data_IF_741561534222
#
_entry.id   IF_741561534222
#
_cell.length_a   1.000
_cell.length_b   1.000
_cell.length_c   1.000
_cell.angle_alpha   90.00
_cell.angle_beta   90.00
_cell.angle_gamma   90.00
#
_symmetry.space_group_name_H-M   'P 1'
#
loop_
_entity.id
_entity.type
_entity.pdbx_description
1 polymer ?
#
# COMPACT_ATOMS: atom_id res chain seq x y z
N UNK A 1 -10.81 5.80 14.04
CA UNK A 1 -9.29 5.77 13.72
C UNK A 1 -9.24 7.13 12.34
N UNK A 2 -8.28 8.38 12.33
CA UNK A 2 -8.14 9.43 11.49
C UNK A 2 -8.13 9.32 9.95
N UNK A 3 -7.56 7.67 9.76
CA UNK A 3 -7.82 7.63 8.13
C UNK A 3 -9.36 6.82 7.37
N UNK A 4 -9.97 6.72 8.46
CA UNK A 4 -11.37 5.95 8.71
C UNK A 4 -11.29 4.66 8.20
N UNK A 5 -10.30 3.60 8.22
CA UNK A 5 -9.98 2.40 8.03
C UNK A 5 -9.54 1.52 9.27
N UNK A 6 -8.98 0.66 9.58
CA UNK A 6 -8.61 -0.43 10.84
C UNK A 6 -7.93 -1.21 9.68
N UNK A 7 -6.32 -1.39 10.03
CA UNK A 7 -5.38 -1.99 9.68
C UNK A 7 -4.82 -3.32 9.93
N UNK A 8 -5.17 -4.26 9.62
CA UNK A 8 -4.87 -5.77 9.79
C UNK A 8 -3.63 -6.18 9.62
N UNK A 9 -2.46 -6.55 9.73
CA UNK A 9 -0.96 -6.68 9.47
C UNK A 9 -1.56 -8.43 9.64
N UNK A 10 -0.96 -9.25 8.54
CA UNK A 10 -1.13 -10.97 8.56
C UNK A 10 0.02 -11.32 8.00
N UNK A 11 0.71 -12.09 9.07
CA UNK A 11 2.19 -12.39 8.64
C UNK A 11 2.16 -14.01 8.48
N UNK A 12 2.67 -14.63 7.11
CA UNK A 12 3.07 -15.81 6.75
C UNK A 12 3.39 -16.61 7.68
N UNK A 13 3.52 -17.85 7.94
CA UNK A 13 4.22 -18.82 8.34
C UNK A 13 6.32 -18.68 8.20
N UNK A 14 6.73 -18.94 8.70
CA UNK A 14 7.99 -19.01 7.92
C UNK A 14 8.36 -19.70 6.88
N UNK A 15 8.31 -19.88 6.18
CA UNK A 15 8.65 -20.27 4.45
C UNK A 15 9.80 -19.81 3.82
N UNK A 16 10.34 -20.84 3.22
CA UNK A 16 11.52 -20.58 2.12
C UNK A 16 11.43 -18.75 0.97
N UNK A 17 11.88 -18.14 1.06
CA UNK A 17 12.47 -16.87 0.17
C UNK A 17 12.85 -16.98 -1.27
N UNK A 18 12.92 -16.91 -2.10
CA UNK A 18 13.78 -17.29 -3.38
C UNK A 18 14.78 -15.86 -3.19
N UNK A 19 14.19 -14.74 -2.81
CA UNK A 19 15.69 -13.45 -2.50
C UNK A 19 16.54 -14.37 -1.15
N UNK A 20 18.01 -13.25 -1.63
CA UNK A 20 19.23 -13.79 -0.95
C UNK A 20 19.83 -12.53 -0.63
N UNK A 21 19.19 -11.52 -0.44
CA UNK A 21 19.33 -10.17 -0.05
C UNK A 21 20.33 -10.16 1.03
N UNK A 22 21.37 -9.17 0.77
CA UNK A 22 22.80 -9.29 2.10
C UNK A 22 22.15 -8.86 3.17
N UNK A 23 21.21 -7.65 3.03
CA UNK A 23 20.29 -6.85 4.26
C UNK A 23 19.23 -7.33 4.87
N UNK A 24 19.10 -8.77 4.26
CA UNK A 24 17.63 -9.50 4.95
C UNK A 24 17.81 -10.21 5.85
N UNK A 25 16.93 -9.96 7.44
CA UNK A 25 17.21 -10.84 8.07
C UNK A 25 16.15 -11.64 8.16
N UNK A 26 16.41 -12.55 9.21
CA UNK A 26 15.15 -13.92 9.64
C UNK A 26 15.33 -14.97 8.56
N UNK A 27 14.36 -15.64 8.57
CA UNK A 27 14.30 -16.68 7.79
C UNK A 27 13.78 -17.81 8.60
N UNK A 28 13.70 -19.27 7.65
CA UNK A 28 13.00 -20.72 8.50
C UNK A 28 13.97 -20.90 9.47
N UNK A 29 15.55 -20.75 9.33
CA UNK A 29 16.16 -21.30 10.53
C UNK A 29 16.32 -20.19 11.63
N UNK A 30 15.50 -19.20 11.88
CA UNK A 30 15.04 -18.25 12.79
C UNK A 30 13.90 -17.92 13.16
N UNK A 31 12.98 -19.03 12.90
CA UNK A 31 11.30 -19.45 12.95
C UNK A 31 10.63 -18.07 12.64
N UNK A 32 11.56 -17.24 11.48
CA UNK A 32 10.33 -16.05 11.27
C UNK A 32 10.03 -16.14 9.97
N UNK A 33 9.70 -15.08 8.96
CA UNK A 33 9.65 -15.00 7.67
C UNK A 33 10.82 -14.16 7.54
N UNK A 34 11.36 -14.43 6.15
CA UNK A 34 12.58 -13.39 5.68
C UNK A 34 12.06 -11.74 5.74
N UNK A 35 12.50 -11.29 6.02
CA UNK A 35 12.39 -9.56 6.21
C UNK A 35 12.13 -9.36 7.84
N UNK A 36 11.68 -9.95 8.42
CA UNK A 36 11.25 -10.09 9.68
C UNK A 36 12.17 -10.47 10.88
N UNK A 37 12.66 -9.67 11.52
CA UNK A 37 13.48 -10.52 12.88
C UNK A 37 12.88 -9.66 14.27
N UNK A 38 12.92 -10.19 15.21
CA UNK A 38 13.48 -10.02 16.98
C UNK A 38 11.87 -9.78 17.33
N UNK A 39 11.77 -8.49 17.95
CA UNK A 39 10.10 -8.32 18.60
C UNK A 39 9.39 -6.90 18.07
N UNK A 40 9.08 -7.10 16.13
CA UNK A 40 8.56 -6.38 15.78
C UNK A 40 7.15 -6.37 16.23
N UNK A 41 6.12 -5.71 15.76
CA UNK A 41 5.09 -5.90 16.98
C UNK A 41 3.86 -7.05 16.07
N UNK A 42 3.87 -7.04 14.36
CA UNK A 42 3.67 -7.70 13.42
C UNK A 42 3.95 -9.15 13.50
N UNK A 43 5.31 -9.40 13.97
CA UNK A 43 5.99 -10.59 14.33
C UNK A 43 5.30 -10.83 15.48
N UNK A 44 5.84 -10.45 16.78
CA UNK A 44 5.04 -10.55 18.36
C UNK A 44 3.49 -11.44 17.60
N UNK A 45 2.85 -10.64 17.34
CA UNK A 45 1.61 -10.81 17.13
C UNK A 45 1.14 -12.26 16.35
N UNK A 46 2.04 -12.63 15.20
CA UNK A 46 1.98 -13.37 14.27
C UNK A 46 2.43 -14.69 14.77
N UNK A 47 3.82 -15.02 15.92
CA UNK A 47 4.23 -15.91 17.20
C UNK A 47 3.27 -16.37 17.97
N UNK A 48 2.97 -15.29 18.24
CA UNK A 48 1.73 -15.77 19.53
C UNK A 48 0.17 -16.18 19.21
N UNK A 49 -0.24 -15.95 17.80
CA UNK A 49 -0.80 -17.14 17.04
C UNK A 49 -0.46 -18.25 16.28
N UNK A 50 0.89 -18.58 16.65
CA UNK A 50 1.44 -19.50 15.80
C UNK A 50 1.20 -19.48 14.23
N UNK A 51 1.23 -18.16 13.49
CA UNK A 51 1.40 -17.89 11.94
C UNK A 51 -0.04 -17.56 12.11
N UNK A 52 -1.16 -18.41 12.56
CA UNK A 52 -2.34 -18.45 11.57
C UNK A 52 -3.32 -17.49 11.38
N UNK A 53 -3.18 -17.30 10.44
CA UNK A 53 -4.32 -16.07 9.66
C UNK A 53 -5.11 -15.91 10.40
N UNK A 54 -6.30 -16.69 10.81
CA UNK A 54 -7.68 -17.03 11.27
C UNK A 54 -7.38 -16.20 12.54
N UNK A 55 -6.12 -16.87 13.75
CA UNK A 55 -6.35 -16.15 15.08
C UNK A 55 -5.57 -14.96 14.95
N UNK A 56 -4.75 -14.75 14.05
CA UNK A 56 -4.02 -13.07 13.60
C UNK A 56 -4.92 -11.95 13.43
N UNK A 57 -6.23 -12.20 12.74
CA UNK A 57 -7.34 -11.24 12.29
C UNK A 57 -7.88 -11.18 13.85
N UNK A 58 -8.50 -12.45 13.49
CA UNK A 58 -9.27 -12.38 15.01
C UNK A 58 -9.06 -12.00 16.34
N UNK A 59 -7.83 -11.98 16.76
CA UNK A 59 -6.99 -11.56 17.90
C UNK A 59 -6.47 -9.88 17.88
N UNK A 60 -6.40 -9.60 16.50
CA UNK A 60 -6.35 -8.09 16.14
C UNK A 60 -7.83 -6.98 15.88
N UNK A 61 -8.80 -7.85 15.59
CA UNK A 61 -10.27 -7.67 15.97
C UNK A 61 -10.07 -7.02 17.42
N UNK A 62 -10.24 -8.32 18.17
CA UNK A 62 -10.45 -8.04 19.37
C UNK A 62 -9.64 -7.25 20.46
N UNK A 63 -8.25 -7.05 19.58
CA UNK A 63 -7.43 -5.64 19.95
C UNK A 63 -8.34 -4.33 19.32
N UNK A 64 -8.48 -4.16 18.57
CA UNK A 64 -9.62 -3.01 18.58
C UNK A 64 -10.39 -2.94 19.59
N UNK A 65 -11.44 -3.70 19.43
CA UNK A 65 -12.69 -3.95 20.80
C UNK A 65 -12.23 -2.97 21.86
N UNK A 66 -11.11 -3.53 22.34
CA UNK A 66 -10.09 -3.16 23.70
C UNK A 66 -10.01 -2.03 23.90
N UNK A 67 -9.44 -1.48 22.94
CA UNK A 67 -8.90 0.01 22.93
C UNK A 67 -10.61 1.10 22.59
N UNK A 68 -12.04 0.46 22.20
CA UNK A 68 -12.72 1.31 22.17
C UNK A 68 -13.21 1.11 20.99
N UNK A 69 -12.48 0.79 19.77
CA UNK A 69 -12.68 0.72 18.32
C UNK A 69 -13.94 -0.23 17.84
N UNK A 70 -14.27 0.00 16.91
CA UNK A 70 -15.27 -1.10 16.20
C UNK A 70 -14.98 -1.06 14.80
N UNK A 71 -13.83 -1.51 14.31
CA UNK A 71 -13.39 -2.17 12.93
C UNK A 71 -14.48 -2.54 11.98
N UNK A 72 -14.98 -1.85 11.11
CA UNK A 72 -16.10 -2.04 10.39
C UNK A 72 -15.90 -2.29 9.28
N UNK A 73 -14.61 -1.74 9.05
CA UNK A 73 -13.70 -1.49 7.61
C UNK A 73 -12.46 -1.74 8.06
N UNK A 74 -12.06 -2.95 7.43
CA UNK A 74 -10.64 -3.54 7.69
C UNK A 74 -10.18 -3.24 6.21
N UNK A 75 -8.75 -2.83 6.20
CA UNK A 75 -7.55 -3.11 5.66
C UNK A 75 -6.57 -4.20 5.88
N UNK A 76 -6.49 -4.78 5.15
CA UNK A 76 -5.93 -6.68 5.31
C UNK A 76 -4.03 -6.35 4.59
N UNK A 77 -3.13 -6.43 5.70
CA UNK A 77 -2.00 -6.66 5.08
C UNK A 77 -1.04 -7.98 5.26
N UNK A 78 -0.97 -8.89 3.76
CA UNK A 78 -0.32 -10.07 4.24
C UNK A 78 1.55 -9.76 3.81
N UNK A 79 2.02 -10.44 5.15
CA UNK A 79 3.62 -9.83 5.43
C UNK A 79 3.75 -11.21 5.47
N UNK A 80 5.29 -11.01 4.79
CA UNK A 80 6.31 -12.08 5.07
C UNK A 80 6.62 -13.04 3.82
N UNK A 81 8.12 -12.37 3.91
CA UNK A 81 8.79 -12.69 2.49
C UNK A 81 8.41 -12.29 1.30
N UNK A 82 8.15 -13.43 0.21
CA UNK A 82 7.62 -13.71 -1.20
C UNK A 82 6.44 -14.08 -0.93
N UNK A 83 5.20 -14.05 -0.39
CA UNK A 83 3.85 -14.36 -0.55
C UNK A 83 3.75 -15.04 -1.71
N UNK A 84 3.54 -14.48 -2.83
CA UNK A 84 3.53 -15.48 -4.34
C UNK A 84 4.10 -16.20 -4.32
N UNK A 85 5.67 -16.70 -4.18
CA UNK A 85 6.47 -18.09 -4.30
C UNK A 85 6.07 -18.93 -2.87
N UNK A 86 5.06 -18.92 -2.26
CA UNK A 86 4.54 -19.98 -1.67
C UNK A 86 3.81 -21.05 -2.01
N UNK A 87 3.16 -22.23 -1.54
CA UNK A 87 2.44 -23.52 -2.73
C UNK A 87 1.51 -22.72 -2.68
N UNK A 88 0.73 -23.04 -3.88
CA UNK A 88 -0.32 -22.44 -4.42
C UNK A 88 -1.59 -23.10 -2.95
N UNK A 89 -1.81 -23.78 -2.84
CA UNK A 89 -2.94 -24.87 -1.79
C UNK A 89 -2.92 -23.94 -0.33
N UNK A 90 -1.30 -23.24 0.17
CA UNK A 90 -1.30 -22.69 1.63
C UNK A 90 -1.89 -21.10 1.39
N UNK A 91 -1.43 -20.26 0.08
CA UNK A 91 -1.91 -19.65 -0.61
C UNK A 91 -3.48 -18.87 -0.49
N UNK A 92 -4.12 -20.34 -0.49
CA UNK A 92 -5.40 -19.86 -0.68
C UNK A 92 -6.58 -20.22 0.18
N UNK A 93 -5.82 -21.14 0.80
CA UNK A 93 -6.04 -21.30 2.77
C UNK A 93 -5.83 -20.35 3.54
N UNK A 94 -4.70 -19.47 3.14
CA UNK A 94 -4.08 -18.13 4.06
C UNK A 94 -4.91 -17.01 3.93
N UNK A 95 -5.48 -16.46 3.12
CA UNK A 95 -6.47 -16.18 2.14
C UNK A 95 -7.50 -16.27 2.77
N UNK A 96 -7.93 -17.57 2.63
CA UNK A 96 -9.56 -17.95 3.00
C UNK A 96 -9.74 -17.74 4.49
N UNK A 97 -8.84 -18.35 5.07
CA UNK A 97 -8.68 -18.27 6.43
C UNK A 97 -9.11 -16.17 6.82
N UNK A 98 -8.23 -15.51 6.42
CA UNK A 98 -8.20 -13.92 6.59
C UNK A 98 -9.93 -13.35 6.49
N UNK A 99 -10.73 -14.31 5.31
CA UNK A 99 -12.07 -13.71 5.40
C UNK A 99 -12.93 -14.14 6.33
N UNK A 100 -12.37 -15.42 6.57
CA UNK A 100 -13.47 -16.04 7.10
C UNK A 100 -13.33 -16.12 8.81
N UNK A 101 -12.07 -15.43 9.18
CA UNK A 101 -12.18 -14.68 10.48
C UNK A 101 -12.46 -13.16 10.68
N UNK A 102 -12.78 -12.62 9.59
CA UNK A 102 -13.73 -11.54 9.18
C UNK A 102 -15.18 -11.59 9.48
N UNK A 103 -15.56 -12.50 8.77
CA UNK A 103 -16.80 -13.03 8.37
C UNK A 103 -17.64 -13.49 10.11
N UNK A 104 -16.79 -13.78 10.66
CA UNK A 104 -17.58 -14.68 11.94
C UNK A 104 -16.81 -14.69 12.68
N UNK A 105 -15.98 -13.37 13.38
CA UNK A 105 -15.92 -12.68 14.55
C UNK A 105 -16.80 -12.29 15.31
N UNK A 106 -17.11 -12.64 16.72
CA UNK A 106 -16.24 -12.93 17.43
C UNK A 106 -16.43 -14.55 17.96
N UNK A 107 -16.35 -15.50 17.16
CA UNK A 107 -16.39 -16.86 17.06
C UNK A 107 -14.54 -17.23 16.79
N UNK A 108 -13.90 -17.78 17.77
CA UNK A 108 -12.44 -18.10 17.90
C UNK A 108 -12.26 -19.09 17.18
N UNK A 109 -13.39 -19.98 16.55
CA UNK A 109 -13.00 -21.40 16.01
C UNK A 109 -12.97 -20.96 14.47
N UNK A 110 -11.86 -21.75 13.51
CA UNK A 110 -11.88 -21.67 12.51
C UNK A 110 -12.56 -22.62 11.66
N UNK A 111 -13.25 -22.08 10.33
CA UNK A 111 -14.01 -23.48 9.92
C UNK A 111 -13.10 -24.71 9.61
N UNK A 112 -13.79 -25.86 9.97
CA UNK A 112 -13.05 -27.33 9.34
C UNK A 112 -12.91 -27.32 7.94
N UNK A 113 -14.17 -26.26 7.40
CA UNK A 113 -13.55 -26.68 5.68
C UNK A 113 -14.01 -25.03 5.18
N UNK A 114 -12.56 -24.95 4.29
CA UNK A 114 -12.65 -23.43 3.87
C UNK A 114 -12.74 -23.40 2.16
N UNK A 115 -13.36 -22.05 1.73
CA UNK A 115 -12.90 -22.15 0.51
C UNK A 115 -13.07 -20.21 -0.14
N UNK A 116 -12.61 -20.09 -0.87
CA UNK A 116 -11.91 -18.82 -1.17
C UNK A 116 -12.76 -18.07 -1.46
N UNK A 117 -13.93 -18.10 -2.40
CA UNK A 117 -14.55 -17.56 -3.30
C UNK A 117 -16.35 -17.54 -2.52
N UNK A 118 -16.68 -18.42 -1.61
CA UNK A 118 -17.43 -18.33 -0.35
C UNK A 118 -17.26 -17.36 0.80
N UNK A 119 -15.84 -17.58 1.27
CA UNK A 119 -15.55 -16.66 2.25
C UNK A 119 -15.96 -15.11 1.48
N UNK A 120 -14.86 -14.81 0.68
CA UNK A 120 -15.59 -13.39 -0.01
C UNK A 120 -16.94 -12.82 -0.20
N UNK A 121 -17.45 -13.75 -1.08
CA UNK A 121 -19.07 -13.20 -1.20
C UNK A 121 -19.59 -12.92 0.10
N UNK A 122 -19.67 -14.20 1.48
CA UNK A 122 -20.14 -13.33 2.87
C UNK A 122 -19.29 -12.36 3.21
N UNK A 123 -18.37 -11.84 2.47
CA UNK A 123 -17.38 -10.92 3.24
C UNK A 123 -18.01 -9.17 2.75
N UNK A 124 -18.39 -9.42 1.87
CA UNK A 124 -19.34 -8.36 1.29
C UNK A 124 -20.17 -7.33 1.50
N UNK A 125 -20.86 -8.30 3.02
CA UNK A 125 -22.41 -8.01 3.75
C UNK A 125 -21.50 -8.14 5.33
N UNK A 126 -20.77 -8.72 5.46
CA UNK A 126 -20.22 -9.24 6.95
C UNK A 126 -20.04 -7.79 7.75
N UNK A 127 -19.75 -7.76 9.37
CA UNK A 127 -19.87 -6.86 10.06
C UNK A 127 -18.79 -6.18 9.88
N UNK A 128 -17.32 -6.77 9.62
CA UNK A 128 -15.98 -6.74 9.71
C UNK A 128 -16.01 -7.14 8.28
N UNK A 129 -16.08 -5.49 7.46
CA UNK A 129 -15.81 -6.10 6.00
C UNK A 129 -14.43 -5.39 4.90
N UNK A 130 -13.58 -6.47 4.34
CA UNK A 130 -12.22 -6.34 4.10
C UNK A 130 -12.42 -5.17 3.03
N UNK A 131 -12.35 -4.08 3.01
CA UNK A 131 -12.00 -3.04 1.78
C UNK A 131 -11.25 -2.77 1.29
N UNK A 132 -9.80 -3.57 1.85
CA UNK A 132 -8.64 -3.40 1.41
C UNK A 132 -7.95 -4.59 1.11
N UNK A 133 -7.10 -5.02 0.32
CA UNK A 133 -6.32 -6.56 0.86
C UNK A 133 -5.04 -6.06 -0.02
N UNK A 134 -3.68 -6.09 0.66
CA UNK A 134 -2.51 -5.54 0.34
C UNK A 134 -1.64 -7.44 0.41
N UNK A 135 -0.72 -7.16 -1.09
CA UNK A 135 0.14 -8.26 -1.32
C UNK A 135 1.53 -7.56 -1.31
N UNK A 136 2.10 -7.66 0.09
CA UNK A 136 3.45 -7.56 -0.27
C UNK A 136 4.80 -8.53 -1.02
N UNK A 137 5.15 -8.33 -2.54
CA UNK A 137 5.84 -9.32 -3.15
C UNK A 137 6.81 -8.37 -3.63
N UNK A 138 7.86 -9.04 -4.29
CA UNK A 138 9.26 -8.49 -5.27
C UNK A 138 8.46 -8.63 -6.86
N UNK A 139 9.47 -7.24 -7.58
CA UNK A 139 9.07 -7.02 -9.14
C UNK A 139 9.22 -8.19 -9.95
N UNK A 140 9.46 -9.22 -9.55
CA UNK A 140 9.80 -10.60 -10.20
C UNK A 140 8.47 -11.52 -10.25
N UNK A 141 8.10 -11.10 -9.23
CA UNK A 141 6.44 -11.92 -8.53
C UNK A 141 5.48 -10.73 -8.60
N UNK A 142 5.68 -9.69 -10.34
CA UNK A 142 4.23 -8.67 -10.19
C UNK A 142 4.23 -9.28 -11.65
N UNK A 143 4.44 -10.30 -12.66
CA UNK A 143 4.08 -10.32 -13.99
C UNK A 143 2.21 -10.92 -13.90
N UNK A 144 2.08 -10.82 -15.31
CA UNK A 144 0.41 -11.57 -15.46
C UNK A 144 -0.26 -12.37 -14.69
N UNK A 145 0.52 -13.39 -14.57
CA UNK A 145 0.01 -14.66 -13.88
C UNK A 145 -0.23 -14.33 -12.14
N UNK A 146 1.02 -13.78 -12.22
CA UNK A 146 0.94 -13.08 -10.22
C UNK A 146 -0.43 -12.24 -10.21
N UNK A 147 -0.40 -11.13 -10.87
CA UNK A 147 -1.49 -10.00 -10.99
C UNK A 147 -2.80 -10.98 -11.05
N UNK A 148 -2.98 -11.87 -11.93
CA UNK A 148 -4.42 -12.65 -12.06
C UNK A 148 -4.42 -13.72 -10.63
N UNK A 149 -3.74 -13.88 -10.10
CA UNK A 149 -3.53 -14.64 -9.12
C UNK A 149 -4.33 -13.49 -7.76
N UNK A 150 -3.41 -12.50 -7.74
CA UNK A 150 -4.08 -11.37 -6.47
C UNK A 150 -5.12 -11.14 -7.03
N UNK A 151 -5.47 -10.50 -8.23
CA UNK A 151 -6.83 -10.57 -8.48
C UNK A 151 -8.31 -11.29 -7.94
N UNK A 152 -7.66 -12.51 -8.04
CA UNK A 152 -8.28 -13.73 -7.54
C UNK A 152 -8.33 -13.78 -5.92
N UNK A 153 -7.42 -13.62 -5.18
CA UNK A 153 -7.62 -13.20 -3.91
C UNK A 153 -8.41 -11.88 -3.24
N UNK A 154 -8.88 -10.77 -4.35
CA UNK A 154 -9.40 -9.75 -4.06
C UNK A 154 -8.61 -8.82 -3.58
N UNK A 155 -6.58 -8.84 -3.79
CA UNK A 155 -6.02 -7.61 -3.80
C UNK A 155 -6.60 -6.15 -4.58
N UNK A 156 -5.83 -5.68 -4.07
CA UNK A 156 -6.65 -3.99 -4.55
C UNK A 156 -5.53 -3.30 -4.50
N UNK A 157 -4.00 -3.47 -3.23
CA UNK A 157 -2.92 -2.67 -3.24
C UNK A 157 -1.70 -4.17 -3.64
N UNK A 158 -0.92 -3.60 -4.56
CA UNK A 158 0.54 -4.76 -4.24
C UNK A 158 1.73 -3.26 -3.76
N UNK A 159 2.58 -4.22 -2.59
CA UNK A 159 3.74 -3.23 -2.74
C UNK A 159 4.86 -4.36 -2.90
N UNK A 160 5.17 -3.66 -4.12
CA UNK A 160 6.79 -3.97 -4.57
C UNK A 160 7.96 -3.38 -3.58
N UNK A 161 8.76 -4.34 -3.19
CA UNK A 161 10.23 -4.76 -2.72
C UNK A 161 11.40 -4.37 -4.10
N UNK A 162 10.74 -2.65 -4.96
CA UNK A 162 11.97 -2.10 -5.44
C UNK A 162 12.99 -2.29 -4.73
N UNK A 163 13.55 -1.46 -3.45
CA UNK A 163 14.14 -1.15 -2.83
C UNK A 163 15.60 0.16 -3.64
N UNK A 164 15.91 -0.02 -4.89
CA UNK A 164 17.11 1.01 -5.71
C UNK A 164 16.41 0.47 -6.84
N UNK A 165 16.43 1.57 -7.80
CA UNK A 165 16.56 1.84 -9.58
C UNK A 165 18.18 1.87 -10.27
N UNK A 166 18.68 1.08 -9.15
CA UNK A 166 20.19 1.19 -9.83
C UNK A 166 20.70 -0.25 -9.89
N UNK A 167 20.62 -1.00 -11.13
CA UNK A 167 21.19 -2.07 -11.10
C UNK A 167 22.65 -2.61 -10.56
N UNK A 168 23.43 -1.66 -10.59
CA UNK A 168 25.06 -1.95 -9.68
C UNK A 168 24.42 -2.13 -8.10
N UNK A 169 23.68 -1.19 -7.76
CA UNK A 169 23.47 -1.06 -6.37
C UNK A 169 22.75 -2.65 -5.86
N UNK A 170 21.18 -3.06 -6.86
CA UNK A 170 20.93 -4.39 -6.82
C UNK A 170 21.20 -5.52 -6.86
N UNK A 171 22.11 -5.24 -7.56
CA UNK A 171 23.24 -6.95 -7.97
C UNK A 171 24.26 -6.85 -6.84
N UNK A 172 24.64 -5.50 -6.73
CA UNK A 172 25.63 -5.74 -4.97
C UNK A 172 24.83 -6.30 -3.68
N UNK A 173 23.56 -5.67 -3.64
CA UNK A 173 23.13 -6.37 -2.40
C UNK A 173 22.18 -7.30 -2.71
N UNK A 174 22.86 -8.14 -3.73
CA UNK A 174 22.20 -9.53 -3.95
C UNK A 174 20.63 -9.63 -3.99
N UNK A 175 19.77 -8.83 -4.94
CA UNK A 175 18.06 -8.38 -4.73
C UNK A 175 17.59 -9.81 -5.48
N UNK A 176 18.60 -9.85 -6.70
CA UNK A 176 18.05 -11.02 -7.13
C UNK A 176 16.68 -10.52 -8.47
N UNK A 177 16.39 -9.33 -8.71
CA UNK A 177 15.72 -8.29 -9.61
C UNK A 177 16.31 -7.52 -10.73
N UNK A 178 16.39 -6.94 -11.33
CA UNK A 178 16.68 -5.38 -11.62
C UNK A 178 15.61 -4.34 -12.17
N UNK A 179 16.17 -3.50 -12.72
CA UNK A 179 15.04 -2.40 -12.99
C UNK A 179 14.16 -2.62 -13.92
N UNK A 180 14.66 -3.40 -15.05
CA UNK A 180 13.65 -3.97 -16.07
C UNK A 180 11.89 -4.25 -15.02
N UNK A 181 12.59 -5.50 -14.36
CA UNK A 181 11.48 -6.35 -13.56
C UNK A 181 10.69 -5.67 -12.87
N UNK A 182 10.66 -4.11 -12.25
CA UNK A 182 10.53 -2.75 -11.53
C UNK A 182 9.55 -2.37 -12.55
N UNK A 183 9.67 -1.90 -13.83
CA UNK A 183 9.38 -1.05 -14.72
C UNK A 183 7.86 -2.01 -15.04
N UNK A 184 8.29 -3.28 -15.55
CA UNK A 184 7.59 -4.30 -16.54
C UNK A 184 6.25 -4.46 -15.69
N UNK A 185 6.56 -4.78 -13.99
CA UNK A 185 5.46 -5.28 -12.94
C UNK A 185 4.68 -4.34 -13.03
N UNK A 186 5.16 -3.06 -12.80
CA UNK A 186 4.62 -1.71 -12.53
C UNK A 186 3.72 -1.56 -13.55
N UNK A 187 3.78 -1.96 -14.57
CA UNK A 187 2.78 -1.50 -15.87
C UNK A 187 1.66 -2.49 -15.79
N UNK A 188 2.49 -3.82 -15.61
CA UNK A 188 1.07 -4.95 -15.80
C UNK A 188 0.28 -4.29 -14.40
N UNK A 189 0.64 -4.26 -13.34
CA UNK A 189 -0.20 -4.35 -12.10
C UNK A 189 -1.05 -2.95 -12.16
N UNK A 190 -0.46 -2.04 -12.93
CA UNK A 190 -1.13 -0.73 -12.73
C UNK A 190 -2.60 -1.08 -14.10
N UNK A 191 -2.37 -1.77 -14.81
CA UNK A 191 -2.93 -1.79 -15.95
C UNK A 191 -4.38 -3.29 -15.14
N UNK A 192 -3.82 -3.82 -14.54
CA UNK A 192 -4.89 -4.70 -14.23
C UNK A 192 -5.31 -3.55 -12.83
N UNK A 193 -5.70 -2.26 -12.73
CA UNK A 193 -6.32 -1.81 -11.55
C UNK A 193 -5.77 -1.67 -9.80
N UNK A 194 -4.51 -2.31 -9.54
CA UNK A 194 -3.96 -2.19 -8.10
C UNK A 194 -3.53 -1.04 -8.09
N UNK A 195 -3.44 -0.52 -6.68
CA UNK A 195 -2.66 0.67 -6.05
C UNK A 195 -1.11 0.17 -5.77
N UNK A 196 -0.25 0.89 -6.21
CA UNK A 196 1.24 0.61 -6.57
C UNK A 196 2.03 1.44 -5.39
N UNK A 197 2.75 0.10 -4.32
CA UNK A 197 3.52 1.11 -3.30
C UNK A 197 4.53 0.54 -3.55
N UNK A 198 5.76 1.37 -3.55
CA UNK A 198 7.53 1.02 -3.95
C UNK A 198 7.90 1.21 -2.33
N UNK A 199 8.21 0.08 -1.83
CA UNK A 199 9.66 -0.17 -1.00
C UNK A 199 10.78 0.49 -1.47
N UNK A 200 11.22 1.66 -0.66
CA UNK A 200 12.98 1.90 -1.21
C UNK A 200 13.51 1.78 -0.07
N UNK A 201 14.62 1.65 -0.44
CA UNK A 201 16.29 1.69 0.74
C UNK A 201 17.09 2.57 0.41
N UNK A 202 17.30 3.61 1.31
CA UNK A 202 18.48 4.41 1.31
C UNK A 202 19.60 3.65 1.87
N UNK A 203 20.76 4.43 1.61
CA UNK A 203 21.98 4.09 2.13
C UNK A 203 22.34 2.63 1.40
N UNK A 204 21.77 1.92 0.80
CA UNK A 204 22.05 0.62 0.38
C UNK A 204 23.64 0.73 -0.07
N UNK A 205 24.49 -0.49 -0.12
CA UNK A 205 25.85 -0.68 -0.48
C UNK A 205 25.78 -0.65 -2.15
N UNK A 206 26.67 0.96 -2.15
CA UNK A 206 27.08 1.02 -3.75
C UNK A 206 26.06 2.31 -4.19
N UNK A 207 25.04 2.57 -3.33
CA UNK A 207 24.24 4.32 -3.23
C UNK A 207 25.05 5.18 -2.21
N UNK A 208 24.98 6.40 -2.19
CA UNK A 208 24.87 7.94 -1.35
C UNK A 208 23.78 8.69 -1.34
N UNK A 209 24.35 9.63 -0.65
CA UNK A 209 22.98 10.53 -0.55
C UNK A 209 22.50 11.19 -1.99
N UNK A 210 23.40 11.49 -3.02
CA UNK A 210 23.42 12.05 -3.64
C UNK A 210 22.28 11.85 -4.91
N UNK A 211 22.49 9.99 -5.19
CA UNK A 211 22.03 8.91 -5.64
C UNK A 211 21.22 8.49 -5.21
N UNK A 212 20.75 8.58 -3.74
CA UNK A 212 19.37 8.20 -3.03
C UNK A 212 18.78 9.33 -3.76
N UNK A 213 18.79 10.81 -3.49
CA UNK A 213 18.24 12.02 -3.79
C UNK A 213 17.87 11.76 -5.09
N UNK A 214 18.28 11.37 -6.28
CA UNK A 214 18.36 11.53 -7.97
C UNK A 214 17.53 9.96 -7.90
N UNK A 215 17.52 9.02 -7.36
CA UNK A 215 16.48 8.01 -7.43
C UNK A 215 14.98 8.51 -7.28
N UNK A 216 14.89 9.37 -5.90
CA UNK A 216 13.26 9.68 -5.56
C UNK A 216 13.27 10.64 -7.49
N UNK A 217 13.81 11.67 -7.51
CA UNK A 217 13.65 12.42 -8.44
C UNK A 217 13.32 11.55 -10.09
N UNK A 218 13.92 10.85 -10.22
CA UNK A 218 13.81 9.98 -11.30
C UNK A 218 12.64 9.00 -11.19
N UNK A 219 12.24 8.43 -10.31
CA UNK A 219 10.97 7.40 -9.60
C UNK A 219 10.10 8.60 -10.18
N UNK A 220 9.74 9.74 -10.01
CA UNK A 220 8.57 11.00 -10.80
C UNK A 220 8.81 11.17 -11.64
N UNK A 221 10.07 11.62 -12.18
CA UNK A 221 10.25 12.32 -13.54
C UNK A 221 9.27 11.24 -15.14
N UNK A 222 10.49 10.33 -14.56
CA UNK A 222 10.31 9.08 -15.48
C UNK A 222 9.09 8.02 -15.16
N UNK A 223 8.17 8.52 -16.55
CA UNK A 223 6.60 7.96 -16.76
C UNK A 223 6.54 6.27 -16.66
N UNK A 224 7.78 5.64 -16.31
CA UNK A 224 7.78 4.24 -16.55
C UNK A 224 7.55 3.73 -15.29
N UNK A 225 8.12 4.67 -14.20
CA UNK A 225 7.74 4.50 -12.09
C UNK A 225 6.36 4.83 -12.36
N UNK A 226 6.75 6.23 -11.30
CA UNK A 226 5.49 7.02 -10.85
C UNK A 226 4.35 5.88 -9.85
N UNK A 227 5.12 5.46 -8.52
CA UNK A 227 4.12 4.75 -7.84
C UNK A 227 3.44 5.41 -7.09
N UNK A 228 2.20 5.17 -6.71
CA UNK A 228 0.82 5.68 -6.36
C UNK A 228 1.20 6.06 -4.42
N UNK A 229 2.33 5.08 -3.99
CA UNK A 229 2.53 5.05 -2.86
C UNK A 229 4.08 5.03 -2.56
N UNK A 230 5.07 5.44 -1.41
CA UNK A 230 6.24 5.09 -1.35
C UNK A 230 6.03 5.03 0.59
N UNK A 231 6.90 3.62 0.83
CA UNK A 231 7.65 3.27 2.36
C UNK A 231 9.17 3.42 1.83
N UNK A 232 9.89 4.75 2.61
CA UNK A 232 10.73 4.86 2.73
C UNK A 232 11.67 4.09 4.01
N UNK A 233 12.74 3.63 3.60
CA UNK A 233 13.18 2.54 4.58
C UNK A 233 15.25 3.30 5.00
N UNK A 234 15.79 3.67 5.11
CA UNK A 234 16.89 4.29 5.61
C UNK A 234 17.63 2.34 5.95
N UNK A 235 18.58 2.30 5.30
CA UNK A 235 19.19 0.96 5.22
C UNK A 235 19.84 0.38 6.99
N UNK A 236 19.23 -0.66 7.53
CA UNK A 236 19.80 -0.74 9.22
C UNK A 236 20.18 -1.74 9.03
N UNK A 237 21.84 -1.70 10.01
CA UNK A 237 22.25 -3.14 10.15
C UNK A 237 21.80 -3.76 11.38
N UNK A 238 21.48 -5.22 10.97
CA UNK A 238 20.71 -6.49 11.83
C UNK A 238 21.60 -7.45 11.74
N UNK A 239 22.08 -7.80 13.04
CA UNK A 239 22.71 -9.59 13.19
C UNK A 239 22.04 -10.60 12.19
N UNK A 240 23.29 -11.02 11.96
CA UNK A 240 23.10 -12.65 11.47
C UNK A 240 22.70 -12.13 9.70
N UNK A 241 22.57 -11.57 9.38
CA UNK A 241 23.16 -10.90 7.69
C UNK A 241 24.05 -10.77 7.00
N UNK A 242 24.09 -10.69 6.18
CA UNK A 242 25.49 -10.21 5.12
C UNK A 242 25.85 -8.92 5.60
N UNK A 243 25.32 -8.18 5.82
CA UNK A 243 25.45 -6.24 5.37
C UNK A 243 26.02 -6.06 6.90
N UNK A 244 26.08 -7.10 8.30
CA UNK A 244 26.12 -6.81 9.42
C UNK A 244 28.15 -7.28 9.17
N UNK A 245 28.27 -8.50 8.56
CA UNK A 245 29.64 -8.67 8.32
C UNK A 245 30.56 -7.88 7.84
N UNK A 246 29.41 -7.24 6.26
CA UNK A 246 30.15 -5.98 5.63
C UNK A 246 30.66 -4.62 6.44
N UNK A 247 29.60 -4.36 7.80
CA UNK A 247 29.82 -3.27 8.40
C UNK A 247 30.66 -3.75 9.42
N UNK A 248 30.96 -4.97 10.21
CA UNK A 248 31.96 -5.19 11.49
C UNK A 248 33.20 -5.29 10.36
N UNK A 249 33.13 -5.60 9.16
CA UNK A 249 34.66 -5.40 8.31
C UNK A 249 34.73 -3.90 8.00
N UNK A 250 34.04 -3.03 8.25
CA UNK A 250 34.34 -1.58 7.70
C UNK A 250 34.43 -1.40 6.06
N UNK A 251 33.69 -2.41 5.45
CA UNK A 251 33.31 -2.47 3.88
C UNK A 251 32.39 -1.45 3.94
N UNK A 252 31.34 -1.28 4.74
CA UNK A 252 29.92 -0.43 4.32
C UNK A 252 29.72 0.20 5.94
N UNK A 253 29.04 0.99 6.02
CA UNK A 253 28.66 2.37 6.67
C UNK A 253 27.44 2.70 6.69
N UNK A 254 26.08 2.75 7.26
CA UNK A 254 24.75 2.94 6.96
C UNK A 254 24.54 4.36 7.49
N UNK A 255 23.36 5.11 6.39
CA UNK A 255 23.14 6.25 7.09
C UNK A 255 23.00 6.23 8.74
N UNK A 256 23.46 7.72 9.64
CA UNK A 256 22.70 8.05 11.14
C UNK A 256 21.54 8.34 10.58
N UNK A 257 21.40 8.73 11.98
CA UNK A 257 19.72 9.70 11.77
C UNK A 257 19.83 11.30 11.17
N UNK A 258 20.83 11.76 11.71
CA UNK A 258 20.83 13.13 10.83
C UNK A 258 21.25 12.91 9.24
N UNK A 259 21.96 12.03 9.04
CA UNK A 259 22.13 11.87 7.43
C UNK A 259 20.93 11.27 7.07
N UNK A 260 20.29 10.62 7.13
CA UNK A 260 18.84 9.93 6.72
C UNK A 260 17.67 11.25 6.89
N UNK A 261 17.85 11.98 7.91
CA UNK A 261 16.83 12.99 7.98
C UNK A 261 17.09 14.19 7.13
N UNK A 262 17.93 14.55 6.67
CA UNK A 262 18.90 15.12 5.33
C UNK A 262 18.22 14.81 4.14
N UNK A 263 18.73 13.31 3.82
CA UNK A 263 18.25 13.04 2.15
C UNK A 263 17.01 12.67 2.43
N UNK A 264 16.12 12.65 3.28
CA UNK A 264 14.39 12.48 2.89
C UNK A 264 14.19 13.73 3.20
N UNK A 265 14.30 14.70 3.80
CA UNK A 265 13.73 16.03 3.68
C UNK A 265 14.08 16.44 2.38
N UNK A 266 15.04 16.47 2.00
CA UNK A 266 15.81 16.83 -0.09
C UNK A 266 14.67 15.95 -0.63
N UNK A 267 14.48 14.76 -0.45
CA UNK A 267 13.57 13.99 -1.10
C UNK A 267 12.05 14.85 -1.49
N UNK A 268 11.61 15.21 -0.29
CA UNK A 268 10.63 15.54 -0.54
C UNK A 268 9.59 16.73 -1.51
N UNK A 269 11.10 17.43 -1.93
CA UNK A 269 11.12 18.50 -3.35
C UNK A 269 10.12 17.35 -4.88
N UNK A 270 10.58 16.18 -4.68
CA UNK A 270 10.38 15.76 -5.86
C UNK A 270 9.10 14.93 -5.56
N UNK A 271 8.69 14.63 -4.33
CA UNK A 271 7.81 13.96 -4.32
C UNK A 271 5.84 14.23 -4.65
N UNK A 272 5.47 14.39 -5.58
CA UNK A 272 3.88 14.65 -5.96
C UNK A 272 2.80 14.88 -5.33
N UNK A 273 2.00 15.75 -5.42
CA UNK A 273 0.75 15.73 -4.79
C UNK A 273 -0.11 14.69 -4.63
N UNK A 274 0.29 13.61 -5.46
CA UNK A 274 -0.63 12.52 -6.18
C UNK A 274 -0.21 11.40 -4.58
N UNK A 275 0.75 11.55 -4.69
CA UNK A 275 1.73 10.35 -4.03
C UNK A 275 1.27 10.04 -1.91
N UNK A 276 1.59 8.92 -1.75
CA UNK A 276 1.32 9.09 -0.15
C UNK A 276 2.43 8.60 0.40
N UNK A 277 3.07 8.91 1.22
CA UNK A 277 4.15 8.23 1.98
C UNK A 277 3.85 7.64 3.13
N UNK A 278 3.23 6.32 2.98
CA UNK A 278 3.25 5.58 4.17
C UNK A 278 4.04 5.28 5.38
N UNK A 279 5.32 5.10 5.28
CA UNK A 279 6.30 4.96 6.38
C UNK A 279 7.11 5.66 5.90
N UNK A 280 8.20 6.14 7.09
CA UNK A 280 9.56 6.32 7.03
C UNK A 280 9.94 5.24 8.17
N UNK A 281 11.02 4.60 7.54
CA UNK A 281 11.63 3.87 8.88
C UNK A 281 10.74 2.39 9.21
N UNK A 282 11.82 1.19 8.82
CA UNK A 282 11.18 0.18 9.68
C UNK A 282 10.41 0.12 10.97
N UNK A 283 9.64 -0.82 11.34
CA UNK A 283 9.30 -0.97 12.78
C UNK A 283 10.33 -1.93 13.34
N UNK A 284 11.79 -1.98 13.31
CA UNK A 284 13.04 -2.98 14.07
C UNK A 284 12.95 -1.85 15.10
N UNK A 285 13.03 -2.21 16.06
CA UNK A 285 13.17 -1.90 17.40
C UNK A 285 14.40 -1.04 17.76
N UNK A 286 15.11 -0.42 18.31
CA UNK A 286 16.12 0.38 18.20
C UNK A 286 17.11 -0.39 19.13
N UNK A 287 17.07 -1.29 19.69
CA UNK A 287 18.35 -2.44 20.71
C UNK A 287 18.51 -3.24 19.42
N UNK A 288 17.70 -3.82 18.63
CA UNK A 288 17.81 -4.98 17.76
C UNK A 288 18.82 -3.94 15.98
N UNK A 289 18.98 -2.60 16.15
CA UNK A 289 19.91 -1.91 15.23
C UNK A 289 21.12 -2.59 15.59
N UNK A 290 22.10 -2.67 14.85
CA UNK A 290 23.30 -2.44 15.38
C UNK A 290 24.17 -1.09 14.94
N UNK A 291 23.72 -0.36 13.94
CA UNK A 291 23.80 0.14 13.28
C UNK A 291 22.66 0.95 12.12
N UNK A 292 23.04 2.51 12.08
CA UNK A 292 21.95 2.64 10.94
C UNK A 292 20.81 3.33 12.10
N UNK A 293 20.02 4.33 11.32
CA UNK A 293 18.87 4.95 11.96
C UNK A 293 18.05 4.42 13.18
N UNK A 294 17.79 5.06 14.44
CA UNK A 294 17.46 4.68 15.56
C UNK A 294 16.48 4.99 16.20
N UNK A 295 16.57 6.27 15.69
CA UNK A 295 15.12 7.10 16.00
C UNK A 295 13.87 6.98 15.90
N UNK A 296 12.74 5.89 16.45
CA UNK A 296 11.41 5.48 16.13
C UNK A 296 10.47 6.48 15.16
N UNK A 297 10.75 7.90 15.94
CA UNK A 297 9.78 9.18 14.98
C UNK A 297 10.22 10.11 14.25
N UNK A 298 11.77 8.79 13.62
CA UNK A 298 12.01 9.49 12.48
C UNK A 298 10.91 10.74 11.06
N UNK A 299 9.76 10.04 11.13
CA UNK A 299 8.84 10.90 10.19
C UNK A 299 8.91 12.38 10.87
N UNK A 300 8.96 12.54 12.35
CA UNK A 300 8.83 14.23 12.81
C UNK A 300 9.69 14.86 12.35
N UNK A 301 11.06 14.41 12.58
CA UNK A 301 12.25 15.22 12.19
C UNK A 301 12.46 15.24 10.91
N UNK A 302 12.03 14.35 10.06
CA UNK A 302 11.82 14.88 9.07
C UNK A 302 11.26 15.93 7.94
N UNK A 303 10.21 16.21 8.60
CA UNK A 303 8.66 17.09 8.39
C UNK A 303 9.15 18.40 8.88
N UNK A 304 9.86 18.39 10.50
CA UNK A 304 10.36 19.47 10.99
C UNK A 304 11.55 20.08 10.00
N UNK A 305 12.65 19.37 9.81
CA UNK A 305 12.97 19.83 8.69
C UNK A 305 12.96 20.05 7.39
N UNK A 306 11.90 19.35 6.76
CA UNK A 306 11.13 20.28 5.53
C UNK A 306 10.65 21.66 6.07
N UNK A 307 10.07 21.91 7.20
CA UNK A 307 9.68 23.40 7.68
C UNK A 307 10.88 24.26 7.56
N UNK A 308 12.31 23.64 8.58
CA UNK A 308 13.27 25.15 8.49
C UNK A 308 13.69 24.90 7.04
N UNK A 309 13.75 23.95 6.40
CA UNK A 309 14.11 24.40 4.89
C UNK A 309 13.66 24.99 4.31
N UNK A 310 12.04 25.47 4.25
CA UNK A 310 11.02 25.76 3.40
C UNK A 310 10.84 25.49 2.58
N UNK A 311 10.84 23.46 2.22
CA UNK A 311 10.81 22.45 1.77
C UNK A 311 8.73 22.11 2.07
N UNK A 312 7.78 22.84 0.60
CA UNK A 312 6.70 22.14 0.29
C UNK A 312 6.50 20.86 0.41
N UNK A 313 5.53 20.16 1.93
CA UNK A 313 5.06 19.42 1.98
C UNK A 313 3.79 18.69 1.19
N UNK A 314 3.71 18.08 -0.30
CA UNK A 314 2.99 18.00 -0.93
C UNK A 314 2.52 16.62 -0.89
N UNK A 315 2.81 15.16 -0.51
CA UNK A 315 1.94 14.23 -0.63
C UNK A 315 1.27 14.37 0.47
N UNK A 316 0.13 13.65 0.39
CA UNK A 316 -1.36 12.89 0.33
C UNK A 316 -1.39 12.90 2.25
N UNK A 317 -0.72 11.72 3.03
CA UNK A 317 -0.62 11.37 4.02
C UNK A 317 -0.61 12.78 5.38
N UNK A 318 0.84 13.63 4.82
CA UNK A 318 0.73 15.18 5.34
C UNK A 318 -0.73 16.12 4.99
N UNK A 319 -1.35 15.93 3.92
CA UNK A 319 -2.16 17.26 3.71
C UNK A 319 -3.86 16.67 3.96
N UNK A 320 -4.02 15.30 4.19
CA UNK A 320 -5.12 14.25 4.66
C UNK A 320 -5.80 15.23 6.22
N UNK A 321 -6.89 15.59 6.17
CA UNK A 321 -8.30 16.39 6.60
C UNK A 321 -7.53 15.83 8.10
N UNK A 322 -7.71 14.51 8.07
CA UNK A 322 -7.95 13.94 9.49
C UNK A 322 -6.38 14.31 11.02
N UNK A 323 -5.55 14.06 9.40
CA UNK A 323 -3.85 14.53 10.33
C UNK A 323 -3.88 15.93 10.50
N UNK A 324 -4.56 16.84 9.59
CA UNK A 324 -4.18 18.45 9.86
C UNK A 324 -5.01 18.87 10.91
N UNK A 325 -6.42 18.42 11.14
CA UNK A 325 -7.35 18.81 12.09
C UNK A 325 -6.69 18.57 13.63
N UNK A 326 -6.41 17.27 13.78
CA UNK A 326 -5.29 16.59 14.69
C UNK A 326 -4.39 16.81 15.49
N UNK A 327 -3.55 17.10 14.44
CA UNK A 327 -2.13 17.59 14.76
C UNK A 327 -2.14 19.42 14.51
N UNK A 328 -2.76 19.95 14.06
CA UNK A 328 -2.54 21.09 13.62
C UNK A 328 -3.83 22.10 13.74
N UNK A 329 -4.87 21.44 14.21
CA UNK A 329 -5.46 22.48 14.59
C UNK A 329 -6.75 22.92 13.15
N UNK A 330 -6.21 22.33 11.99
CA UNK A 330 -6.44 23.30 10.85
C UNK A 330 -7.80 22.28 10.10
N UNK A 331 -8.61 22.91 10.17
CA UNK A 331 -10.43 22.82 9.89
C UNK A 331 -10.30 23.68 8.02
N UNK A 332 -10.52 22.38 7.24
CA UNK A 332 -11.07 23.28 5.85
C UNK A 332 -12.20 24.17 6.25
N UNK A 333 -12.12 24.94 5.32
CA UNK A 333 -13.18 26.22 4.98
C UNK A 333 -14.41 25.67 3.35
N UNK A 334 -15.57 25.37 4.13
CA UNK A 334 -16.51 24.85 3.05
C UNK A 334 -16.21 25.57 2.08
N UNK A 335 -16.26 26.86 1.88
CA UNK A 335 -16.12 27.54 0.52
C UNK A 335 -14.75 27.20 -0.09
N UNK A 336 -13.83 26.76 0.42
CA UNK A 336 -12.81 26.68 -0.42
C UNK A 336 -12.83 25.68 -1.24
N UNK A 337 -14.03 24.63 -1.50
CA UNK A 337 -13.60 23.22 -1.55
C UNK A 337 -14.07 23.03 -2.36
N UNK A 338 -13.01 22.58 -3.43
CA UNK A 338 -12.91 22.61 -5.47
C UNK A 338 -12.57 21.00 -5.60
N UNK A 339 -12.92 20.61 -6.47
CA UNK A 339 -12.91 19.58 -6.94
C UNK A 339 -11.59 19.57 -8.25
N UNK A 340 -9.88 19.36 -8.04
CA UNK A 340 -9.31 19.33 -8.33
C UNK A 340 -9.12 17.87 -9.42
N UNK A 341 -8.08 18.40 -10.52
CA UNK A 341 -7.82 17.21 -11.59
C UNK A 341 -6.24 17.52 -11.64
N UNK A 342 -5.61 16.43 -11.74
CA UNK A 342 -4.55 16.02 -12.25
C UNK A 342 -4.04 14.73 -12.60
N UNK A 343 -3.94 15.13 -14.33
CA UNK A 343 -3.71 13.84 -15.29
C UNK A 343 -1.21 13.88 -15.44
N UNK A 344 -1.84 12.66 -15.72
CA UNK A 344 -0.50 12.46 -15.81
C UNK A 344 -0.02 11.06 -16.49
N UNK A 345 1.15 10.89 -17.47
CA UNK A 345 1.74 9.23 -17.74
C UNK A 345 1.66 8.37 -16.71
N UNK A 346 2.01 7.61 -16.98
CA UNK A 346 2.53 6.54 -15.72
C UNK A 346 2.08 4.65 -16.61
N UNK A 347 3.73 4.86 -16.49
CA UNK A 347 3.27 2.95 -17.53
C UNK A 347 2.73 2.89 -18.28
N UNK A 348 3.25 3.39 -19.06
CA UNK A 348 2.41 3.51 -20.32
C UNK A 348 1.07 3.52 -21.31
N UNK A 349 0.61 4.08 -19.67
CA UNK A 349 -1.30 4.89 -19.95
C UNK A 349 -0.78 5.75 -19.41
N UNK A 350 -2.18 5.92 -19.11
CA UNK A 350 -3.18 7.94 -18.72
C UNK A 350 -3.00 7.48 -17.07
N UNK A 351 -2.97 8.81 -16.11
CA UNK A 351 -3.34 8.53 -14.72
C UNK A 351 -4.36 9.73 -14.19
N UNK A 352 -5.60 9.62 -13.78
CA UNK A 352 -6.22 10.70 -14.00
C UNK A 352 -6.69 11.07 -11.82
N UNK A 353 -5.35 11.68 -11.45
CA UNK A 353 -5.84 11.97 -10.28
C UNK A 353 -6.86 12.86 -9.55
N UNK A 354 -8.09 12.80 -9.39
CA UNK A 354 -9.10 13.90 -9.02
C UNK A 354 -9.22 13.64 -7.06
N UNK A 355 -9.20 15.03 -6.90
CA UNK A 355 -9.10 15.07 -5.50
C UNK A 355 -10.26 16.21 -4.88
N UNK A 356 -11.15 16.17 -3.99
CA UNK A 356 -11.63 17.24 -2.96
C UNK A 356 -10.88 18.03 -2.27
N UNK A 357 -10.74 19.02 -2.33
CA UNK A 357 -9.40 19.95 -1.08
C UNK A 357 -9.42 21.26 -0.80
N UNK A 358 -9.58 20.92 -0.17
CA UNK A 358 -9.87 23.11 0.86
C UNK A 358 -8.11 23.82 -0.19
N UNK A 359 -8.12 24.11 -0.92
CA UNK A 359 -7.09 25.15 -1.94
C UNK A 359 -6.43 26.19 -1.49
N UNK A 360 -7.07 26.59 -0.69
CA UNK A 360 -6.82 27.91 0.27
C UNK A 360 -5.52 27.48 1.73
N UNK A 361 -5.68 26.63 2.57
CA UNK A 361 -4.92 25.66 3.19
C UNK A 361 -4.42 24.52 3.08
N UNK A 362 -4.25 24.12 1.69
CA UNK A 362 -3.82 22.67 1.37
C UNK A 362 -4.24 21.45 1.85
N UNK A 363 -5.76 21.26 2.26
CA UNK A 363 -6.04 19.93 2.91
C UNK A 363 -6.73 18.88 2.21
N UNK A 364 -6.23 18.15 1.77
CA UNK A 364 -7.22 16.86 1.13
C UNK A 364 -8.40 16.54 1.30
N UNK A 365 -9.64 16.67 1.63
CA UNK A 365 -10.66 15.51 2.03
C UNK A 365 -10.79 14.07 1.80
N UNK A 366 -10.64 13.67 0.34
CA UNK A 366 -10.61 13.14 -0.80
C UNK A 366 -10.40 12.78 -1.82
N UNK A 367 -10.14 11.79 -2.69
CA UNK A 367 -9.44 11.58 -3.91
C UNK A 367 -10.05 10.64 -4.35
N UNK A 368 -9.81 10.26 -6.18
CA UNK A 368 -10.01 9.29 -7.17
C UNK A 368 -8.92 8.97 -7.89
N UNK A 369 -8.81 7.62 -8.15
CA UNK A 369 -7.35 7.30 -9.25
C UNK A 369 -8.26 6.24 -9.92
N UNK A 370 -8.41 7.25 -11.24
CA UNK A 370 -8.65 6.40 -12.76
C UNK A 370 -7.76 6.43 -13.60
N UNK A 371 -7.30 5.32 -14.32
CA UNK A 371 -6.26 4.87 -15.32
C UNK A 371 -7.42 4.63 -16.44
N UNK A 372 -6.58 5.30 -17.51
CA UNK A 372 -6.59 4.60 -19.02
C UNK A 372 -5.65 3.89 -19.06
N UNK A 373 -6.06 2.61 -19.19
CA UNK A 373 -4.51 1.51 -19.56
C UNK A 373 -3.95 1.72 -20.65
N UNK A 374 -2.80 1.10 -20.50
CA UNK A 374 -1.80 1.01 -22.12
C UNK A 374 -2.51 -0.57 -23.04
N UNK A 375 -1.97 0.05 -24.07
CA UNK A 375 -2.74 -1.17 -25.32
C UNK A 375 -1.79 -2.54 -24.75
N UNK A 376 -0.98 -2.68 -23.98
CA UNK A 376 -0.39 -3.96 -23.50
C UNK A 376 -1.36 -4.58 -22.30
N UNK A 377 -2.30 -4.00 -22.05
CA UNK A 377 -3.44 -4.23 -20.76
C UNK A 377 -3.52 -5.85 -21.01
N UNK A 378 -3.27 -7.27 -20.48
CA UNK A 378 -3.45 -8.06 -20.92
C UNK A 378 -4.64 -9.25 -20.47
N UNK A 379 -5.22 -8.12 -18.81
CA UNK A 379 -6.58 -8.54 -19.21
C UNK A 379 -7.87 -8.65 -19.97
N UNK A 380 -8.73 -9.93 -20.06
CA UNK A 380 -10.03 -9.93 -21.10
C UNK A 380 -11.14 -8.67 -21.12
N UNK A 381 -11.21 -8.45 -19.64
CA UNK A 381 -12.27 -7.42 -19.44
C UNK A 381 -11.59 -6.25 -19.80
N UNK A 382 -10.32 -5.64 -19.96
CA UNK A 382 -10.07 -4.26 -20.59
C UNK A 382 -9.34 -4.46 -21.48
N UNK A 383 -10.29 -3.63 -22.61
CA UNK A 383 -9.82 -3.02 -24.18
C UNK A 383 -9.58 -1.34 -24.11
N UNK A 384 -8.93 -1.03 -25.41
CA UNK A 384 -9.27 0.52 -25.60
C UNK A 384 -10.36 1.60 -24.54
N UNK A 385 -11.29 1.08 -25.35
CA UNK A 385 -12.53 1.64 -24.49
C UNK A 385 -12.81 1.80 -23.20
N UNK A 386 -11.81 0.93 -21.85
CA UNK A 386 -11.93 0.84 -20.50
C UNK A 386 -11.30 1.81 -20.20
N UNK A 387 -12.29 1.97 -18.91
CA UNK A 387 -11.65 3.01 -17.77
C UNK A 387 -11.70 2.50 -16.65
N UNK A 388 -10.60 2.15 -16.03
CA UNK A 388 -10.56 1.77 -14.74
C UNK A 388 -10.27 2.75 -13.15
N UNK A 389 -11.21 2.62 -12.32
CA UNK A 389 -11.01 3.50 -10.95
C UNK A 389 -9.95 2.65 -10.30
N UNK A 390 -8.78 2.66 -9.54
CA UNK A 390 -8.06 1.82 -8.59
C UNK A 390 -8.24 2.56 -7.38
N UNK A 391 -8.65 3.42 -7.06
CA UNK A 391 -8.64 3.46 -5.77
C UNK A 391 -9.75 4.97 -5.43
N UNK A 392 -10.63 5.19 -4.60
CA UNK A 392 -11.52 6.20 -3.95
C UNK A 392 -11.80 5.75 -2.57
N UNK A 393 -10.84 7.14 -1.92
CA UNK A 393 -10.83 7.46 -0.86
C UNK A 393 -11.45 8.90 -0.40
N UNK A 394 -12.07 8.85 0.58
CA UNK A 394 -12.35 9.64 1.69
C UNK A 394 -12.05 9.97 3.17
N UNK A 395 -11.38 10.93 3.27
CA UNK A 395 -10.72 10.64 4.58
C UNK A 395 -11.97 11.31 5.49
N UNK A 396 -11.74 10.73 6.79
CA UNK A 396 -12.04 11.55 8.18
C UNK A 396 -12.30 10.11 9.23
N UNK A 397 -13.16 10.45 10.51
CA UNK A 397 -13.16 9.29 11.60
C UNK A 397 -13.82 8.53 10.38
N UNK A 398 -13.17 7.00 11.33
CA UNK A 398 -14.05 5.92 10.73
C UNK A 398 -15.57 5.91 11.16
N UNK A 399 -16.04 5.59 10.29
CA UNK A 399 -18.24 5.69 10.61
C UNK A 399 -18.11 4.07 9.60
N UNK A 400 -19.12 3.29 10.06
CA UNK A 400 -19.84 2.13 9.37
C UNK A 400 -20.15 2.36 8.11
N UNK A 401 -20.14 1.27 7.46
CA UNK A 401 -20.99 1.33 5.96
C UNK A 401 -21.89 1.56 6.23
N UNK A 402 -22.69 3.53 5.01
CA UNK A 402 -23.84 3.38 4.88
C UNK A 402 -23.97 4.58 6.72
N UNK A 403 -23.06 4.36 7.39
CA UNK A 403 -23.60 5.64 8.68
C UNK A 403 -23.63 7.33 8.59
N UNK A 404 -24.60 7.73 8.81
CA UNK A 404 -24.66 9.29 9.04
C UNK A 404 -23.43 10.10 10.30
N UNK A 405 -22.78 10.83 9.77
CA UNK A 405 -22.13 11.79 10.88
C UNK A 405 -22.07 12.71 10.65
N UNK A 406 -21.23 13.50 11.69
CA UNK A 406 -20.57 15.24 11.29
C UNK A 406 -19.41 14.70 10.73
N UNK A 407 -18.67 13.69 10.35
CA UNK A 407 -17.27 13.97 9.73
C UNK A 407 -17.02 14.14 7.99
N UNK A 408 -16.50 14.27 7.53
CA UNK A 408 -16.40 14.55 6.44
C UNK A 408 -16.37 13.44 5.40
N UNK A 409 -16.40 12.07 6.16
CA UNK A 409 -16.54 10.82 5.18
C UNK A 409 -18.55 11.30 5.57
N UNK A 410 -19.18 10.85 4.55
CA UNK A 410 -20.73 10.64 4.00
C UNK A 410 -21.34 11.69 3.80
N UNK A 411 -20.62 12.83 2.97
CA UNK A 411 -21.13 14.25 2.93
C UNK A 411 -21.10 14.55 1.34
N UNK A 412 -21.34 13.15 0.95
CA UNK A 412 -21.59 12.68 -0.92
C UNK A 412 -20.45 13.05 -1.58
N UNK A 413 -18.96 13.00 -1.22
CA UNK A 413 -17.78 13.56 -2.08
C UNK A 413 -17.36 12.24 -2.72
N UNK A 414 -17.80 11.10 -2.39
CA UNK A 414 -17.28 9.47 -2.64
C UNK A 414 -18.34 9.75 -4.13
N UNK A 415 -19.51 10.13 -4.07
CA UNK A 415 -20.57 9.62 -5.30
C UNK A 415 -19.90 11.35 -6.41
N UNK A 416 -19.84 12.36 -5.79
CA UNK A 416 -18.86 13.91 -7.03
C UNK A 416 -17.68 13.19 -7.48
N UNK A 417 -17.20 12.32 -6.60
CA UNK A 417 -15.55 12.25 -7.09
C UNK A 417 -15.69 10.67 -8.29
N UNK A 418 -16.84 9.76 -8.18
CA UNK A 418 -17.35 8.63 -8.99
C UNK A 418 -17.78 9.24 -10.54
N UNK A 419 -19.08 10.10 -10.35
CA UNK A 419 -19.32 10.77 -11.36
C UNK A 419 -18.95 11.85 -12.23
N UNK A 420 -17.66 12.30 -11.62
CA UNK A 420 -16.88 13.28 -12.28
C UNK A 420 -15.79 12.18 -13.03
N UNK A 421 -15.48 11.24 -12.33
CA UNK A 421 -14.73 10.26 -13.23
C UNK A 421 -15.23 9.48 -14.48
N UNK A 422 -16.53 8.88 -14.08
CA UNK A 422 -17.10 8.76 -15.38
C UNK A 422 -17.61 9.80 -16.70
N UNK A 423 -18.02 10.60 -16.15
CA UNK A 423 -17.70 12.01 -16.87
C UNK A 423 -16.23 12.02 -17.87
N UNK A 424 -15.41 12.50 -17.12
CA UNK A 424 -13.99 12.15 -17.76
C UNK A 424 -13.70 11.00 -18.64
N UNK A 425 -13.63 9.86 -18.05
CA UNK A 425 -14.18 8.45 -18.80
C UNK A 425 -14.76 8.63 -20.39
N UNK A 426 -16.18 8.86 -20.38
CA UNK A 426 -16.68 9.08 -21.36
C UNK A 426 -16.43 9.95 -22.08
N UNK A 427 -16.28 11.71 -21.84
CA UNK A 427 -16.41 12.94 -22.61
C UNK A 427 -14.62 13.05 -22.89
N UNK A 428 -13.39 13.12 -22.57
CA UNK A 428 -12.34 12.91 -22.22
C UNK A 428 -12.14 11.88 -23.26
N UNK A 429 -11.96 10.73 -22.76
CA UNK A 429 -11.51 9.23 -23.16
C UNK A 429 -12.27 8.12 -23.92
N UNK A 430 -13.34 9.26 -24.41
CA UNK A 430 -14.21 8.12 -25.22
C UNK A 430 -14.67 6.13 -24.53
N UNK A 431 -14.44 6.09 -23.71
CA UNK A 431 -14.48 4.75 -22.64
C UNK A 431 -15.89 4.65 -22.87
N UNK A 432 -15.93 3.18 -23.31
CA UNK A 432 -17.69 2.48 -23.18
C UNK A 432 -17.83 1.85 -21.71
N UNK A 433 -17.26 1.53 -21.07
CA UNK A 433 -17.30 0.90 -19.75
C UNK A 433 -16.00 1.55 -18.89
N UNK A 434 -16.65 1.41 -17.77
CA UNK A 434 -15.77 1.72 -16.31
C UNK A 434 -15.54 0.92 -15.31
N UNK A 435 -14.45 -0.06 -15.31
CA UNK A 435 -14.09 -0.58 -14.05
C UNK A 435 -14.02 -0.37 -12.95
N UNK A 436 -13.58 -1.11 -11.82
CA UNK A 436 -12.99 -0.32 -10.27
C UNK A 436 -12.91 -1.88 -9.65
N UNK A 437 -11.41 -1.70 -9.33
CA UNK A 437 -11.07 -2.48 -8.30
C UNK A 437 -11.51 -2.42 -7.38
N UNK A 438 -12.49 -3.00 -6.61
CA UNK A 438 -13.00 -2.56 -5.37
C UNK A 438 -12.48 -3.95 -4.58
N UNK A 439 -11.86 -3.44 -3.01
CA UNK A 439 -11.97 -4.22 -1.70
C UNK A 439 -13.53 -4.96 -1.39
N UNK A 440 -13.56 -6.72 -0.79
CA UNK A 440 -14.46 -7.30 -1.63
C UNK A 440 -15.79 -6.44 -0.71
N UNK A 441 -15.28 -6.12 0.29
CA UNK A 441 -16.18 -5.36 1.52
C UNK A 441 -16.68 -3.95 1.31
N UNK A 442 -16.22 -3.74 -0.36
CA UNK A 442 -16.55 -2.21 -0.66
C UNK A 442 -17.66 -2.22 -1.94
N UNK A 443 -18.03 -3.83 -2.23
CA UNK A 443 -18.81 -4.00 -3.61
C UNK A 443 -20.35 -3.33 -3.82
N UNK A 444 -20.70 -3.06 -2.16
CA UNK A 444 -22.36 -2.80 -1.98
C UNK A 444 -22.24 -1.57 -2.56
N UNK A 445 -21.13 -0.28 -1.78
CA UNK A 445 -21.36 0.49 -2.55
C UNK A 445 -21.18 1.25 -3.58
N UNK A 446 -20.31 0.23 -4.68
CA UNK A 446 -20.46 0.49 -6.10
C UNK A 446 -22.02 -0.22 -6.79
N UNK A 447 -22.60 -1.00 -5.97
CA UNK A 447 -23.57 -1.47 -6.68
C UNK A 447 -24.94 -0.15 -6.12
N UNK A 448 -24.60 0.33 -5.20
CA UNK A 448 -25.62 1.33 -5.56
C UNK A 448 -25.84 2.78 -6.03
N UNK A 449 -24.36 2.28 -7.38
CA UNK A 449 -23.77 3.54 -7.69
C UNK A 449 -23.77 3.19 -9.38
N UNK A 450 -25.02 1.83 -9.76
CA UNK A 450 -25.06 1.30 -10.69
C UNK A 450 -24.40 0.28 -11.27
N UNK A 451 -23.11 0.13 -10.43
CA UNK A 451 -22.18 -0.51 -10.92
C UNK A 451 -22.55 -2.39 -10.46
N UNK A 452 -21.99 -3.45 -11.29
CA UNK A 452 -22.35 -4.83 -11.24
C UNK A 452 -21.23 -5.93 -10.89
N UNK A 453 -20.96 -6.97 -10.94
CA UNK A 453 -20.28 -7.81 -10.90
C UNK A 453 -20.39 -8.81 -12.05
N UNK A 454 -19.78 -9.02 -13.34
CA UNK A 454 -19.59 -10.33 -13.91
C UNK A 454 -19.52 -11.52 -13.17
N UNK A 455 -19.90 -12.82 -13.22
CA UNK A 455 -19.64 -13.67 -12.74
C UNK A 455 -17.62 -14.00 -12.98
N UNK A 456 -17.55 -14.84 -12.19
CA UNK A 456 -15.89 -14.63 -12.22
C UNK A 456 -14.89 -13.67 -12.41
N UNK A 457 -15.09 -12.69 -12.63
CA UNK A 457 -14.87 -11.34 -13.03
C UNK A 457 -14.17 -10.34 -11.31
N UNK A 458 -13.06 -10.14 -11.58
CA UNK A 458 -12.57 -9.79 -10.20
C UNK A 458 -13.68 -7.60 -9.93
N UNK A 459 -13.66 -7.28 -10.90
CA UNK A 459 -14.13 -5.69 -11.31
C UNK A 459 -15.48 -5.80 -10.87
N UNK A 460 -15.53 -4.96 -10.82
CA UNK A 460 -16.84 -3.85 -11.09
C UNK A 460 -17.18 -3.37 -12.16
N UNK A 461 -18.47 -3.51 -12.70
CA UNK A 461 -18.40 -2.92 -14.25
C UNK A 461 -19.43 -2.10 -14.61
N UNK A 462 -19.52 -1.08 -15.05
CA UNK A 462 -20.54 -0.18 -15.59
C UNK A 462 -20.21 0.77 -16.89
N UNK A 463 -21.45 0.19 -17.72
CA UNK A 463 -21.77 0.61 -18.65
C UNK A 463 -21.94 2.36 -18.95
N UNK A 464 -20.62 3.35 -20.05
CA UNK A 464 -20.92 4.54 -20.55
C UNK A 464 -21.46 5.04 -21.13
#
# INVERSE_FOLDING_TARGET
MLSGVSVVAVMTHPLPCPGRCAYCPGGVEYGTPKSYFGEEPALRRAKRNSFHPYRQVWNRLRQYEYLGHFPSKVEVIVMGGTFLATPQAYKEWFISMIFEALNRYPDPKPPAKWGLEEAQLRNETATHRCVGLTIETRPDYGYEKHADEMLRYGATRVELGVQSIYDDVLARVNRGHGVREVVESTRILRDSGFKIVYHIMLGLPGSDPDRDIAMIRELFENPEFRPDMLKIYPTEVVEGTILYQWWRNGVYKPYDDETAVEVISEMYRYIPRYVRVMRIRRDIPAQEVVAGTKKSNLREYVEKRCIEKGIKIEEIRFREVGLQMWKYGRIPDPRNIELTRLTYEAGEGIEEFLAVEDRASDIIIGFLRMRIPSSRAHRAEIDQRTAIIRELHVYGPELPVGGRGYSWQHKGWGSKLLEEAERIAREDYDAKKILVLSGIGAREYYRKHGYYRPPSSPYMWKQL
#
